data_IF_684789439548
#
_entry.id   IF_684789439548
#
_cell.length_a   1.000
_cell.length_b   1.000
_cell.length_c   1.000
_cell.angle_alpha   90.00
_cell.angle_beta   90.00
_cell.angle_gamma   90.00
#
_symmetry.space_group_name_H-M   'P 1'
#
loop_
_entity.id
_entity.type
_entity.pdbx_description
1 polymer ?
#
# COMPACT_ATOMS: atom_id res chain seq x y z
N UNK A 1 -25.06 6.80 -6.29
CA UNK A 1 -23.69 6.33 -5.93
C UNK A 1 -24.12 5.04 -5.33
N UNK A 2 -24.55 3.67 -5.60
CA UNK A 2 -24.52 2.93 -4.87
C UNK A 2 -23.17 2.61 -3.78
N UNK A 3 -23.62 2.44 -2.55
CA UNK A 3 -22.86 2.04 -1.39
C UNK A 3 -21.99 0.03 -1.34
N UNK A 4 -22.43 -0.41 -2.71
CA UNK A 4 -22.61 -1.55 -3.20
C UNK A 4 -21.30 -2.55 -2.33
N UNK A 5 -20.28 -1.73 -2.47
CA UNK A 5 -19.28 -2.73 -1.67
C UNK A 5 -19.60 -2.84 -0.21
N UNK A 6 -19.88 -1.73 0.47
CA UNK A 6 -20.23 -1.57 1.69
C UNK A 6 -21.30 -2.54 2.35
N UNK A 7 -22.34 -2.51 1.53
CA UNK A 7 -23.38 -3.40 1.74
C UNK A 7 -23.08 -4.93 1.66
N UNK A 8 -22.53 -4.93 0.62
CA UNK A 8 -21.86 -6.44 0.28
C UNK A 8 -21.48 -6.87 1.65
N UNK A 9 -20.47 -6.29 2.18
CA UNK A 9 -19.58 -6.80 3.58
C UNK A 9 -20.65 -6.72 4.91
N UNK A 10 -21.50 -5.72 4.71
CA UNK A 10 -22.73 -5.93 5.58
C UNK A 10 -24.13 -6.50 5.92
N UNK A 11 -23.88 -7.28 4.78
CA UNK A 11 -24.83 -8.37 4.29
C UNK A 11 -26.13 -7.51 4.22
N UNK A 12 -26.37 -6.26 3.30
CA UNK A 12 -27.17 -5.69 3.66
C UNK A 12 -27.45 -5.74 1.61
N UNK A 13 -29.31 -5.81 0.97
CA UNK A 13 -29.07 -5.70 -0.65
C UNK A 13 -28.13 -5.08 -0.97
N UNK A 14 -27.80 -5.26 -2.40
CA UNK A 14 -26.85 -4.64 -3.43
C UNK A 14 -27.71 -4.73 -5.18
N UNK A 15 -27.26 -3.92 -5.44
CA UNK A 15 -27.82 -3.89 -6.79
C UNK A 15 -27.34 -4.97 -8.03
N UNK A 16 -26.14 -5.27 -7.52
CA UNK A 16 -25.37 -6.04 -8.33
C UNK A 16 -24.34 -6.59 -7.67
N UNK A 17 -23.61 -7.73 -7.82
CA UNK A 17 -22.45 -7.87 -6.54
C UNK A 17 -21.12 -7.33 -7.02
N UNK A 18 -20.51 -6.75 -6.19
CA UNK A 18 -19.65 -5.20 -6.34
C UNK A 18 -18.40 -6.47 -6.15
N UNK A 19 -17.36 -5.90 -6.97
CA UNK A 19 -16.09 -6.14 -7.59
C UNK A 19 -15.05 -4.95 -7.46
N UNK A 20 -13.69 -5.61 -6.91
CA UNK A 20 -12.60 -4.83 -6.85
C UNK A 20 -11.57 -6.06 -6.59
N UNK A 21 -10.05 -6.07 -7.37
CA UNK A 21 -8.93 -6.84 -7.61
C UNK A 21 -7.95 -6.58 -6.77
N UNK A 22 -7.37 -7.86 -5.81
CA UNK A 22 -6.49 -7.27 -5.27
C UNK A 22 -5.02 -7.39 -6.34
N UNK A 23 -4.13 -6.39 -5.92
CA UNK A 23 -3.30 -5.80 -6.81
C UNK A 23 -3.58 -4.83 -7.91
N UNK A 24 -4.72 -4.15 -8.26
CA UNK A 24 -5.25 -3.08 -8.85
C UNK A 24 -4.74 -2.70 -9.80
N UNK A 25 -4.08 -1.94 -8.54
CA UNK A 25 -2.79 -0.87 -8.33
C UNK A 25 -1.77 -1.14 -8.88
N UNK A 26 -0.89 -1.43 -10.15
CA UNK A 26 0.13 -2.76 -10.43
C UNK A 26 0.94 -2.23 -11.64
N UNK A 27 1.77 -3.02 -11.84
CA UNK A 27 2.37 -3.46 -13.09
C UNK A 27 1.84 -3.83 -14.06
N UNK A 28 0.94 -4.46 -14.02
CA UNK A 28 0.02 -4.34 -15.44
C UNK A 28 -0.53 -3.74 -15.98
N UNK A 29 -0.43 -2.23 -15.85
CA UNK A 29 -0.80 -0.97 -16.18
C UNK A 29 0.40 -0.20 -16.82
N UNK A 30 -0.04 0.41 -17.60
CA UNK A 30 1.36 0.69 -18.46
C UNK A 30 1.57 2.24 -18.04
N UNK A 31 0.55 3.06 -17.65
CA UNK A 31 0.92 4.02 -16.89
C UNK A 31 1.27 4.00 -14.99
N UNK A 32 0.72 2.91 -14.33
CA UNK A 32 1.63 2.77 -12.81
C UNK A 32 3.29 2.33 -13.15
N UNK A 33 3.94 1.99 -14.22
CA UNK A 33 5.02 2.22 -14.38
C UNK A 33 5.33 3.14 -14.99
N UNK A 34 4.87 3.76 -15.61
CA UNK A 34 5.23 5.29 -16.04
C UNK A 34 5.36 5.93 -14.62
N UNK A 35 4.36 6.40 -13.39
CA UNK A 35 4.45 7.18 -11.79
C UNK A 35 5.65 6.27 -11.40
N UNK A 36 5.28 4.75 -11.38
CA UNK A 36 6.55 4.25 -10.67
C UNK A 36 8.27 4.69 -11.24
N UNK A 37 8.45 4.71 -12.54
CA UNK A 37 9.51 5.17 -12.89
C UNK A 37 10.13 7.24 -12.48
N UNK A 38 8.99 7.77 -12.08
CA UNK A 38 9.66 9.02 -12.09
C UNK A 38 8.87 9.43 -10.53
N UNK A 39 8.67 8.51 -9.82
CA UNK A 39 8.94 8.21 -8.07
C UNK A 39 10.66 7.54 -8.10
N UNK A 40 10.74 6.85 -8.77
CA UNK A 40 12.18 6.02 -8.69
C UNK A 40 12.04 4.62 -8.40
N UNK A 41 11.83 4.57 -7.03
CA UNK A 41 11.55 3.46 -6.29
C UNK A 41 10.34 3.19 -5.19
N UNK A 42 10.24 2.10 -5.26
CA UNK A 42 8.83 1.83 -4.85
C UNK A 42 8.57 2.30 -3.47
N UNK A 43 9.26 2.54 -2.45
CA UNK A 43 8.92 2.67 -0.92
C UNK A 43 9.04 4.71 -1.21
N UNK A 44 9.61 5.51 -1.96
CA UNK A 44 9.42 6.41 -2.44
C UNK A 44 7.95 6.83 -3.03
N UNK A 45 7.82 6.06 -4.42
CA UNK A 45 6.41 6.03 -4.59
C UNK A 45 5.18 5.85 -3.38
N UNK A 46 5.68 4.91 -2.42
CA UNK A 46 4.51 4.79 -1.30
C UNK A 46 4.25 6.01 -0.19
N UNK A 47 5.54 6.76 -0.14
CA UNK A 47 5.96 8.17 0.62
C UNK A 47 5.54 9.06 0.05
N UNK A 48 5.01 8.93 -0.79
CA UNK A 48 4.55 10.38 -1.89
C UNK A 48 3.27 10.55 -2.29
N UNK A 49 1.91 11.58 -1.31
CA UNK A 49 0.64 10.89 -1.15
C UNK A 49 0.35 11.76 -1.97
N UNK A 50 0.78 12.67 -3.44
CA UNK A 50 0.13 12.49 -4.48
C UNK A 50 0.21 11.32 -5.51
N UNK A 51 1.49 10.56 -5.71
CA UNK A 51 1.85 9.93 -6.45
C UNK A 51 1.19 8.60 -5.94
N UNK A 52 0.71 8.18 -5.01
CA UNK A 52 0.44 7.26 -4.24
C UNK A 52 -1.51 6.99 -4.51
N UNK A 53 -1.68 8.38 -4.03
CA UNK A 53 -3.19 8.73 -4.73
C UNK A 53 -3.24 8.54 -6.17
N UNK A 54 -2.40 9.13 -6.88
CA UNK A 54 -2.53 8.80 -8.53
C UNK A 54 -2.60 7.35 -8.92
N UNK A 55 -1.47 6.48 -8.97
CA UNK A 55 -1.93 5.15 -8.75
C UNK A 55 -2.97 4.14 -8.35
N UNK A 56 -3.33 4.55 -7.33
CA UNK A 56 -4.60 4.39 -6.21
C UNK A 56 -5.80 4.75 -7.52
N UNK A 57 -5.54 5.22 -8.25
CA UNK A 57 -6.88 6.00 -9.08
C UNK A 57 -7.09 5.32 -10.36
N UNK A 58 -5.72 5.57 -10.79
CA UNK A 58 -5.78 4.38 -12.38
C UNK A 58 -6.43 3.36 -12.31
N UNK A 59 -6.61 2.45 -11.72
CA UNK A 59 -7.83 1.41 -11.92
C UNK A 59 -9.24 2.01 -11.81
N UNK A 60 -9.50 2.69 -11.09
CA UNK A 60 -10.86 3.00 -11.15
C UNK A 60 -11.08 4.19 -12.20
N UNK A 61 -10.30 4.75 -12.91
CA UNK A 61 -10.13 5.41 -14.28
C UNK A 61 -10.36 4.50 -15.44
N UNK A 62 -10.00 3.50 -15.38
CA UNK A 62 -10.26 2.20 -16.53
C UNK A 62 -11.17 1.27 -16.76
N UNK A 63 -11.87 0.87 -15.21
CA UNK A 63 -12.48 -0.48 -14.98
C UNK A 63 -13.80 -0.01 -14.09
N UNK A 64 -14.96 -0.57 -14.39
CA UNK A 64 -16.17 0.11 -13.21
C UNK A 64 -15.60 -1.14 -12.14
N UNK A 65 -14.78 -0.46 -11.36
CA UNK A 65 -14.71 -1.28 -10.02
C UNK A 65 -15.28 -0.61 -8.72
N UNK A 66 -16.00 -1.21 -8.01
CA UNK A 66 -16.98 -0.52 -6.75
C UNK A 66 -16.13 0.06 -5.65
N UNK A 67 -14.81 -0.34 -5.57
CA UNK A 67 -13.68 -0.03 -4.45
C UNK A 67 -12.54 0.16 -4.27
N UNK A 68 -11.54 1.43 -4.02
CA UNK A 68 -10.11 1.55 -4.25
C UNK A 68 -9.34 0.84 -2.73
N UNK A 69 -8.28 0.44 -3.60
CA UNK A 69 -7.47 0.05 -2.51
C UNK A 69 -6.08 1.24 -2.27
N UNK A 70 -5.75 1.27 -0.35
CA UNK A 70 -5.23 2.29 -0.91
C UNK A 70 -3.72 1.73 -1.25
N UNK A 71 -3.32 2.65 -2.27
CA UNK A 71 -1.44 2.18 -2.36
C UNK A 71 -0.51 2.23 -1.17
N UNK A 72 -0.05 1.53 -0.38
CA UNK A 72 0.89 1.20 0.02
C UNK A 72 1.35 0.12 0.17
N UNK A 73 2.68 0.09 1.26
CA UNK A 73 3.00 -1.67 1.61
C UNK A 73 2.76 -1.93 3.03
N UNK A 74 2.82 -3.35 3.00
CA UNK A 74 2.32 -3.77 5.00
C UNK A 74 3.41 -3.41 5.52
N UNK A 75 4.82 -3.20 4.90
CA UNK A 75 6.29 -3.28 5.65
C UNK A 75 6.34 -1.96 6.15
N UNK A 76 5.60 -1.19 6.02
CA UNK A 76 5.64 0.49 6.31
C UNK A 76 5.67 0.52 7.46
N UNK A 77 4.97 -0.45 8.76
CA UNK A 77 5.12 -0.75 9.96
C UNK A 77 6.42 -1.09 10.64
N UNK A 78 7.08 -1.95 10.13
CA UNK A 78 8.53 -2.11 10.03
C UNK A 78 9.94 -1.48 10.00
N UNK A 79 9.49 -0.65 8.68
CA UNK A 79 10.33 0.20 8.65
C UNK A 79 10.53 1.27 9.32
N UNK A 80 9.11 1.97 10.36
CA UNK A 80 9.18 2.50 10.94
C UNK A 80 9.28 2.64 12.12
N UNK A 81 9.72 0.90 12.52
CA UNK A 81 10.44 0.26 13.75
C UNK A 81 11.67 0.56 13.20
N UNK A 82 12.71 0.72 12.47
CA UNK A 82 13.84 0.80 12.13
C UNK A 82 14.61 -0.30 11.79
N UNK A 83 14.23 -1.49 11.44
CA UNK A 83 14.50 -2.28 10.92
C UNK A 83 15.36 -2.49 9.84
N UNK A 84 15.62 -1.14 8.95
CA UNK A 84 15.80 -1.40 7.85
C UNK A 84 15.93 -1.53 6.41
N UNK A 85 14.62 -1.70 6.43
CA UNK A 85 13.68 -1.75 5.17
C UNK A 85 14.29 -1.59 3.66
N UNK A 86 14.62 -2.40 3.20
CA UNK A 86 15.07 -2.31 1.92
C UNK A 86 14.86 -3.44 0.20
N UNK A 87 14.18 -2.74 -0.64
CA UNK A 87 14.21 -3.65 -1.59
C UNK A 87 15.08 -3.62 -3.22
N UNK A 88 15.82 -4.98 -2.69
CA UNK A 88 16.63 -5.10 -3.87
C UNK A 88 15.79 -5.47 -5.26
N UNK A 89 16.18 -5.26 -6.22
CA UNK A 89 15.75 -5.61 -7.60
C UNK A 89 15.64 -7.47 -8.25
N UNK A 90 14.75 -7.65 -8.19
CA UNK A 90 14.30 -9.18 -8.48
C UNK A 90 13.92 -10.16 -7.12
N UNK A 91 14.50 -9.44 -6.34
CA UNK A 91 14.55 -10.60 -4.90
C UNK A 91 13.68 -10.01 -3.70
N UNK A 92 12.68 -9.27 -3.96
CA UNK A 92 11.65 -8.65 -2.80
C UNK A 92 12.57 -8.02 -1.92
N UNK A 93 11.49 -7.73 -0.92
CA UNK A 93 11.98 -6.62 0.50
C UNK A 93 12.77 -7.67 1.47
N UNK A 94 13.60 -7.09 2.14
CA UNK A 94 14.66 -7.01 3.12
C UNK A 94 15.15 -6.23 4.08
N UNK A 95 15.20 -6.73 5.26
CA UNK A 95 15.74 -5.93 6.76
C UNK A 95 17.49 -6.37 6.49
N UNK A 96 17.81 -5.35 7.31
CA UNK A 96 19.01 -5.19 7.50
C UNK A 96 19.02 -5.57 8.90
N UNK A 97 18.61 -5.92 10.05
CA UNK A 97 17.95 -5.97 10.95
C UNK A 97 16.93 -7.07 11.77
N UNK A 98 16.91 -8.18 11.32
CA UNK A 98 16.09 -9.15 11.39
C UNK A 98 15.82 -8.95 13.36
N UNK A 99 14.58 -9.21 13.49
CA UNK A 99 14.43 -9.67 14.92
C UNK A 99 15.24 -11.15 14.99
N UNK A 100 16.05 -11.39 16.18
CA UNK A 100 16.45 -13.14 16.39
C UNK A 100 16.63 -13.29 18.41
N UNK A 101 16.30 -12.20 18.73
CA UNK A 101 16.21 -12.13 19.96
C UNK A 101 15.55 -11.14 21.00
N UNK A 102 15.66 -11.80 22.07
CA UNK A 102 14.59 -10.88 23.08
C UNK A 102 15.21 -9.18 22.89
N UNK A 103 16.50 -9.33 23.14
CA UNK A 103 17.32 -7.86 23.29
C UNK A 103 16.33 -6.82 21.78
N UNK A 104 16.48 -7.76 20.94
CA UNK A 104 16.12 -7.29 19.40
C UNK A 104 14.66 -6.76 19.56
N UNK A 105 13.48 -7.07 20.28
CA UNK A 105 12.56 -6.65 20.68
C UNK A 105 12.16 -5.74 21.59
N UNK A 106 13.03 -5.60 22.76
CA UNK A 106 13.21 -4.59 23.74
C UNK A 106 13.71 -3.71 23.03
N UNK A 107 15.01 -3.81 21.81
CA UNK A 107 15.08 -2.12 21.42
C UNK A 107 13.66 -1.44 20.24
N UNK A 108 12.80 -2.32 19.65
CA UNK A 108 11.83 -1.60 18.98
C UNK A 108 11.45 -0.44 19.59
N UNK A 109 11.03 0.55 18.88
CA UNK A 109 10.15 1.69 19.45
C UNK A 109 8.61 1.64 19.88
N UNK A 110 8.69 2.02 20.73
CA UNK A 110 6.77 2.04 21.24
C UNK A 110 6.01 2.63 20.44
N UNK A 111 6.58 3.94 19.52
CA UNK A 111 5.81 4.56 19.32
C UNK A 111 6.48 4.89 18.01
N UNK A 112 5.58 4.61 16.64
CA UNK A 112 5.77 4.97 15.50
C UNK A 112 5.40 5.87 14.47
N UNK A 113 3.84 6.24 15.03
CA UNK A 113 3.15 7.32 14.76
C UNK A 113 3.54 7.85 13.51
N UNK A 114 4.22 9.20 14.20
CA UNK A 114 4.96 10.14 13.64
C UNK A 114 5.79 9.60 12.19
N UNK A 115 6.00 8.57 12.16
CA UNK A 115 7.32 8.12 11.02
C UNK A 115 6.10 7.57 10.12
N UNK A 116 4.61 7.45 9.94
CA UNK A 116 3.33 7.26 9.37
C UNK A 116 2.58 8.25 9.37
N UNK A 117 2.87 9.24 8.94
CA UNK A 117 1.68 10.16 8.18
C UNK A 117 1.06 9.86 7.31
N UNK A 118 2.52 9.83 6.47
CA UNK A 118 2.23 9.46 4.81
C UNK A 118 1.03 8.31 4.30
N UNK A 119 0.45 7.67 5.96
CA UNK A 119 -0.35 6.50 5.91
C UNK A 119 -1.51 6.65 6.25
N UNK A 120 -1.57 7.60 7.31
CA UNK A 120 -2.74 8.06 8.42
C UNK A 120 -3.08 9.24 8.25
N UNK A 121 -2.64 10.60 7.46
CA UNK A 121 -2.98 11.49 7.13
C UNK A 121 -3.26 11.73 5.40
#
# INVERSE_FOLDING_TARGET
MSFDYLNALSKQPTTRTPIWVMRQAGRYLPEYRATRKQAGDFMSLCKNPELACEVTMQPMDRFDLDAAILFSDILTIPDAMGLGLYFSEGEGPKFERPIQTLADIEAIPSEVNNDLTYVFD
#
